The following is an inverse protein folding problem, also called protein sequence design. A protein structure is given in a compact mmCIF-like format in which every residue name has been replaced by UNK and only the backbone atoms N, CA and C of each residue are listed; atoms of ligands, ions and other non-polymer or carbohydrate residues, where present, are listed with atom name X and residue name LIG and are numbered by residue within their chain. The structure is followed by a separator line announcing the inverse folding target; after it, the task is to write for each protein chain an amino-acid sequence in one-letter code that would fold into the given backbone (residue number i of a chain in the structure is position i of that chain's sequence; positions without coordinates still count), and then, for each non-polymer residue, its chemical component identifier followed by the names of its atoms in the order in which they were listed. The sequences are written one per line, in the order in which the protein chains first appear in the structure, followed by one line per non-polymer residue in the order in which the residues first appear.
data_IF_052410662925
#
_entry.id   IF_052410662925
#
_cell.length_a   1.000
_cell.length_b   1.000
_cell.length_c   1.000
_cell.angle_alpha   90.00
_cell.angle_beta   90.00
_cell.angle_gamma   90.00
#
_symmetry.space_group_name_H-M   'P 1'
#
loop_
_entity.id
_entity.type
_entity.pdbx_description
1 polymer ?
#
# COMPACT_ATOMS: atom_id res chain seq x y z
N UNK A 1 -21.60 -4.93 0.87
CA UNK A 1 -21.16 -5.86 0.08
C UNK A 1 -19.92 -5.60 -0.14
N UNK A 2 -18.70 -6.36 0.48
CA UNK A 2 -17.32 -6.48 0.37
C UNK A 2 -17.15 -6.26 -1.17
N UNK A 3 -16.67 -5.12 -2.24
CA UNK A 3 -16.18 -5.06 -3.21
C UNK A 3 -14.75 -5.96 -3.04
N UNK A 4 -14.45 -7.05 -2.80
CA UNK A 4 -13.55 -7.73 -3.13
C UNK A 4 -12.66 -7.53 -5.02
N UNK A 5 -11.33 -7.90 -4.34
CA UNK A 5 -10.31 -7.30 -6.17
C UNK A 5 -11.38 -8.24 -6.50
N UNK A 6 -11.67 -7.65 -8.38
CA UNK A 6 -12.01 -7.74 -8.75
C UNK A 6 -10.64 -8.56 -10.00
N UNK A 7 -10.70 -9.91 -10.42
CA UNK A 7 -9.46 -9.94 -11.02
C UNK A 7 -9.94 -9.41 -12.99
N UNK A 8 -9.22 -9.21 -13.47
CA UNK A 8 -9.57 -8.27 -14.81
C UNK A 8 -10.72 -8.95 -15.88
N UNK A 9 -10.73 -10.61 -15.28
CA UNK A 9 -11.85 -11.18 -16.24
C UNK A 9 -13.25 -11.02 -15.89
N UNK A 10 -13.35 -10.36 -14.46
CA UNK A 10 -14.63 -10.26 -13.50
C UNK A 10 -14.99 -8.47 -13.76
N UNK A 11 -14.22 -8.12 -14.20
CA UNK A 11 -14.50 -6.71 -14.20
C UNK A 11 -15.39 -6.24 -15.69
N UNK A 12 -15.31 -6.78 -16.61
CA UNK A 12 -15.94 -6.33 -17.85
C UNK A 12 -17.26 -7.10 -18.04
N UNK A 13 -17.39 -7.93 -16.88
CA UNK A 13 -18.98 -8.50 -16.83
C UNK A 13 -19.72 -7.43 -15.95
N UNK A 14 -19.32 -6.42 -15.45
CA UNK A 14 -19.69 -5.83 -14.06
C UNK A 14 -19.48 -4.07 -14.65
N UNK A 15 -19.06 -4.07 -15.73
CA UNK A 15 -18.30 -2.47 -16.08
C UNK A 15 -19.44 -2.57 -17.76
N UNK A 16 -19.81 -3.35 -18.31
CA UNK A 16 -20.03 -3.05 -19.40
C UNK A 16 -21.74 -2.86 -19.44
N UNK A 17 -22.54 -3.90 -18.19
CA UNK A 17 -23.92 -3.30 -18.69
C UNK A 17 -23.86 -2.04 -17.70
N UNK A 18 -23.37 -1.50 -16.90
CA UNK A 18 -23.23 -0.23 -15.89
C UNK A 18 -22.70 0.95 -16.85
N UNK A 19 -22.17 0.38 -17.78
CA UNK A 19 -21.29 1.58 -18.94
C UNK A 19 -22.71 1.79 -20.16
N UNK A 20 -22.95 0.95 -20.27
CA UNK A 20 -24.19 0.85 -21.22
C UNK A 20 -25.50 1.67 -20.60
N UNK A 21 -26.03 1.34 -19.36
CA UNK A 21 -26.86 2.55 -18.71
C UNK A 21 -27.20 3.35 -18.26
N UNK A 22 -25.52 3.72 -18.00
CA UNK A 22 -24.64 5.16 -17.76
C UNK A 22 -24.90 5.88 -18.59
N UNK A 23 -23.80 5.36 -20.10
CA UNK A 23 -23.01 6.42 -21.33
C UNK A 23 -24.90 6.06 -22.30
N UNK A 24 -26.06 7.21 -21.72
CA UNK A 24 -27.37 7.18 -22.52
C UNK A 24 -27.36 8.85 -23.10
N UNK A 25 -27.73 9.36 -24.02
CA UNK A 25 -28.37 10.36 -24.59
C UNK A 25 -28.82 11.26 -23.66
N UNK A 26 -29.44 11.01 -22.68
CA UNK A 26 -30.15 11.47 -21.43
C UNK A 26 -29.34 11.46 -20.43
N UNK A 27 -28.60 10.66 -19.96
CA UNK A 27 -27.68 10.66 -18.73
C UNK A 27 -26.40 11.38 -19.17
N UNK A 28 -25.58 12.01 -20.05
CA UNK A 28 -24.29 12.52 -20.49
C UNK A 28 -24.84 13.96 -20.05
N UNK A 29 -25.37 14.78 -20.62
CA UNK A 29 -25.98 16.16 -20.14
C UNK A 29 -26.27 16.37 -19.33
N UNK A 30 -27.04 15.32 -17.75
CA UNK A 30 -27.11 15.60 -17.03
C UNK A 30 -26.22 15.09 -15.64
N UNK A 31 -24.81 14.48 -16.09
CA UNK A 31 -23.63 14.41 -15.74
C UNK A 31 -23.32 15.88 -15.48
N UNK A 32 -22.62 16.27 -16.94
CA UNK A 32 -22.17 17.26 -17.39
C UNK A 32 -22.77 18.47 -16.53
N UNK A 33 -24.23 18.36 -16.04
CA UNK A 33 -24.89 19.43 -15.26
C UNK A 33 -24.60 19.47 -13.48
N UNK A 34 -24.82 18.61 -13.17
CA UNK A 34 -24.12 17.78 -11.72
C UNK A 34 -23.16 18.22 -11.40
N UNK A 35 -21.83 18.44 -12.25
CA UNK A 35 -20.78 18.97 -12.54
C UNK A 35 -20.36 20.64 -12.12
N UNK A 36 -21.77 21.12 -12.70
CA UNK A 36 -21.61 23.14 -12.77
C UNK A 36 -21.18 22.87 -13.73
N UNK A 37 -19.86 22.28 -14.88
CA UNK A 37 -19.23 22.36 -15.71
C UNK A 37 -20.16 22.69 -17.31
N UNK A 38 -20.95 22.56 -17.72
CA UNK A 38 -22.09 22.11 -18.69
C UNK A 38 -23.49 22.15 -18.31
N UNK A 39 -24.18 22.89 -18.64
CA UNK A 39 -23.77 24.17 -18.37
C UNK A 39 -22.63 24.73 -17.35
N UNK A 40 -22.61 26.28 -17.61
CA UNK A 40 -21.56 26.53 -16.66
C UNK A 40 -22.17 27.21 -15.18
N UNK A 41 -22.18 26.60 -14.01
CA UNK A 41 -22.87 26.80 -12.99
C UNK A 41 -22.05 27.03 -11.84
N UNK A 42 -20.95 27.84 -11.58
CA UNK A 42 -19.97 27.37 -10.05
C UNK A 42 -20.91 27.23 -8.80
N UNK A 43 -21.82 27.62 -8.19
CA UNK A 43 -22.75 27.41 -7.54
C UNK A 43 -22.63 25.38 -7.13
N UNK A 44 -22.89 25.02 -7.99
CA UNK A 44 -23.09 23.73 -7.91
C UNK A 44 -21.42 22.94 -7.03
N UNK A 45 -20.33 23.65 -7.70
CA UNK A 45 -19.01 23.05 -7.11
C UNK A 45 -18.83 23.46 -5.87
N UNK A 46 -19.87 25.15 -5.38
CA UNK A 46 -18.94 25.64 -4.54
C UNK A 46 -19.81 25.18 -3.22
N UNK A 47 -20.96 25.31 -3.62
CA UNK A 47 -22.00 24.36 -1.76
C UNK A 47 -21.58 22.57 -1.79
N UNK A 48 -20.81 22.28 -2.63
CA UNK A 48 -20.00 21.07 -2.26
C UNK A 48 -18.79 21.23 -1.11
N UNK A 49 -18.18 22.41 -1.44
CA UNK A 49 -17.07 22.89 -0.58
C UNK A 49 -17.23 22.83 1.08
N UNK A 50 -16.98 22.35 2.02
CA UNK A 50 -17.28 22.35 3.39
C UNK A 50 -17.13 23.54 3.82
N UNK A 51 -17.96 24.45 4.62
CA UNK A 51 -18.09 25.90 5.38
C UNK A 51 -16.35 25.80 5.94
N UNK A 52 -15.81 27.12 5.86
CA UNK A 52 -14.63 26.64 6.27
C UNK A 52 -14.53 26.41 8.01
N UNK A 53 -13.98 25.67 8.06
CA UNK A 53 -13.85 24.84 9.83
C UNK A 53 -13.05 26.48 10.45
N UNK A 54 -13.68 26.76 11.43
CA UNK A 54 -12.74 27.84 12.33
C UNK A 54 -11.36 27.31 12.68
N UNK A 55 -10.25 28.20 12.36
CA UNK A 55 -8.72 27.88 12.23
C UNK A 55 -8.47 27.42 13.96
N UNK A 56 -9.17 27.72 14.84
CA UNK A 56 -9.13 27.13 16.10
C UNK A 56 -9.07 25.84 16.40
N UNK A 57 -10.04 25.19 15.45
CA UNK A 57 -10.04 23.57 15.80
C UNK A 57 -8.57 22.77 15.11
N UNK A 58 -8.01 23.14 14.59
CA UNK A 58 -7.13 22.80 14.27
C UNK A 58 -6.17 22.17 14.87
N UNK A 59 -5.95 23.24 16.01
CA UNK A 59 -4.77 23.31 17.04
C UNK A 59 -4.37 22.08 17.76
N UNK A 60 -5.74 21.46 17.72
CA UNK A 60 -6.15 19.92 19.28
C UNK A 60 -5.96 19.00 18.85
N UNK A 61 -5.39 18.54 16.78
CA UNK A 61 -5.81 17.51 16.54
C UNK A 61 -4.11 16.55 16.13
N UNK A 62 -4.01 15.83 17.30
CA UNK A 62 -2.61 15.18 17.14
C UNK A 62 -1.62 16.28 17.09
N UNK A 63 -0.39 15.57 17.73
CA UNK A 63 0.99 16.04 17.40
C UNK A 63 1.67 15.17 16.18
N UNK A 64 1.09 15.20 15.31
CA UNK A 64 1.43 14.60 14.20
C UNK A 64 2.30 15.45 13.63
N UNK A 65 3.66 14.41 13.64
CA UNK A 65 5.06 14.97 12.48
C UNK A 65 4.70 15.50 11.39
N UNK A 66 3.36 16.38 10.83
CA UNK A 66 3.30 16.72 9.75
C UNK A 66 4.09 17.77 10.05
N UNK A 67 5.63 17.62 8.70
CA UNK A 67 6.39 18.89 8.55
C UNK A 67 5.43 20.06 7.86
N UNK A 68 4.73 20.17 7.72
CA UNK A 68 3.49 21.23 7.16
C UNK A 68 3.20 21.83 8.06
N UNK A 69 2.33 21.53 9.67
CA UNK A 69 1.90 21.92 10.14
C UNK A 69 3.24 22.85 11.33
N UNK A 70 4.81 21.75 11.39
CA UNK A 70 5.90 22.21 11.57
C UNK A 70 5.98 23.96 11.42
N UNK A 71 5.90 23.90 10.16
CA UNK A 71 6.21 25.24 8.85
C UNK A 71 5.54 26.00 9.27
N UNK A 72 3.96 25.57 9.78
CA UNK A 72 2.63 26.77 10.50
C UNK A 72 3.15 27.28 10.96
N UNK A 73 3.43 26.34 12.52
CA UNK A 73 3.86 27.16 13.65
C UNK A 73 4.75 28.06 13.72
N UNK A 74 6.27 27.05 13.16
CA UNK A 74 7.09 28.21 13.17
C UNK A 74 7.04 29.51 12.71
N UNK A 75 6.22 29.66 11.18
CA UNK A 75 5.64 30.93 10.68
C UNK A 75 4.96 31.81 11.35
N UNK A 76 4.10 31.30 12.41
CA UNK A 76 3.61 32.18 13.24
C UNK A 76 4.18 32.73 14.32
N UNK A 77 5.31 31.92 15.08
CA UNK A 77 5.90 32.47 15.68
C UNK A 77 7.27 33.44 15.51
N UNK A 78 7.71 32.99 14.11
CA UNK A 78 8.84 33.92 13.22
C UNK A 78 8.15 35.22 12.93
N UNK A 79 6.31 35.65 12.72
CA UNK A 79 6.15 36.73 12.83
C UNK A 79 6.16 37.80 13.86
N UNK A 80 5.96 37.19 15.18
CA UNK A 80 6.42 37.64 16.50
C UNK A 80 7.62 38.12 17.25
N UNK A 81 8.93 37.07 16.45
CA UNK A 81 9.62 37.64 16.95
C UNK A 81 10.78 38.53 16.68
N UNK A 82 11.66 38.76 17.62
CA UNK A 82 12.77 39.73 17.58
C UNK A 82 13.67 39.36 15.95
N UNK A 83 14.75 40.18 15.76
CA UNK A 83 15.74 40.36 14.55
C UNK A 83 16.35 38.85 15.32
N UNK A 84 17.19 38.70 15.95
CA UNK A 84 18.06 37.73 16.34
C UNK A 84 17.28 36.22 16.98
N UNK A 85 16.29 36.16 17.27
CA UNK A 85 15.33 35.00 17.72
C UNK A 85 15.01 34.71 16.32
N UNK A 86 14.72 35.09 15.24
CA UNK A 86 14.56 34.74 13.75
C UNK A 86 15.52 33.76 13.37
N UNK A 87 16.84 33.95 13.77
CA UNK A 87 17.78 33.50 12.97
C UNK A 87 17.70 32.00 13.71
N UNK A 88 17.94 32.13 14.51
CA UNK A 88 17.71 30.49 15.60
C UNK A 88 16.44 29.73 15.83
N UNK A 89 15.48 30.89 15.29
CA UNK A 89 14.19 29.93 15.02
C UNK A 89 14.32 29.34 13.39
N UNK A 90 14.92 29.81 12.83
CA UNK A 90 15.03 29.58 11.23
C UNK A 90 15.78 28.07 11.26
N UNK A 91 17.25 28.22 11.79
CA UNK A 91 18.08 27.15 12.03
C UNK A 91 17.19 25.72 12.99
N UNK A 92 16.64 26.25 13.85
CA UNK A 92 16.12 25.57 14.70
C UNK A 92 14.72 24.69 13.32
N UNK A 93 14.20 24.85 12.80
CA UNK A 93 13.00 25.03 11.94
C UNK A 93 13.81 23.55 11.00
N UNK A 94 14.98 24.45 10.52
CA UNK A 94 15.37 23.43 9.73
C UNK A 94 16.10 21.99 10.07
N UNK A 95 16.85 22.27 11.13
CA UNK A 95 17.15 20.68 11.96
C UNK A 95 15.87 20.29 12.21
N UNK A 96 14.55 20.42 12.68
CA UNK A 96 13.18 19.81 12.84
C UNK A 96 12.46 19.16 11.91
N UNK A 97 12.65 19.99 10.46
CA UNK A 97 12.51 19.13 9.33
C UNK A 97 13.13 18.46 8.81
N UNK A 98 14.87 18.01 8.87
CA UNK A 98 15.30 17.46 8.35
C UNK A 98 15.27 16.26 9.44
N UNK A 99 15.20 16.36 10.49
CA UNK A 99 15.22 15.20 11.58
C UNK A 99 13.94 14.38 11.11
N UNK A 100 12.59 15.19 11.27
CA UNK A 100 11.67 14.57 10.59
C UNK A 100 11.37 13.47 9.49
N UNK A 101 11.87 14.34 8.50
CA UNK A 101 12.19 13.88 7.11
C UNK A 101 12.99 12.33 7.40
N UNK A 102 14.32 12.56 7.72
CA UNK A 102 15.09 11.41 8.34
C UNK A 102 14.29 10.22 9.28
N UNK A 103 13.29 10.88 9.85
CA UNK A 103 12.79 10.03 10.39
C UNK A 103 11.68 9.00 9.78
N UNK A 104 10.92 9.66 8.76
CA UNK A 104 10.02 8.90 7.71
C UNK A 104 10.98 7.97 6.73
N UNK A 105 12.00 8.40 6.53
CA UNK A 105 12.79 7.44 6.11
C UNK A 105 13.43 6.17 6.37
N UNK A 106 13.85 6.33 8.05
CA UNK A 106 13.94 5.31 8.85
C UNK A 106 12.99 4.52 8.83
N UNK A 107 12.00 5.12 9.19
CA UNK A 107 10.23 4.09 9.66
C UNK A 107 9.95 3.17 8.07
N UNK A 108 10.01 3.80 6.60
CA UNK A 108 9.81 3.38 5.29
C UNK A 108 10.96 2.01 5.65
N UNK A 109 12.00 2.27 5.67
CA UNK A 109 13.13 1.56 5.63
C UNK A 109 13.12 0.05 6.38
N UNK A 110 12.68 0.37 7.63
CA UNK A 110 12.38 -0.49 8.46
C UNK A 110 10.56 -1.53 8.27
N UNK A 111 9.88 -0.42 7.61
CA UNK A 111 8.45 -0.91 7.20
C UNK A 111 9.20 -2.30 6.15
N UNK A 112 10.14 -1.66 4.88
CA UNK A 112 10.13 -2.46 3.61
C UNK A 112 11.20 -3.85 4.30
N UNK A 113 11.91 -3.69 4.88
CA UNK A 113 12.71 -5.00 5.25
C UNK A 113 12.27 -5.59 6.31
N UNK A 114 10.72 -5.53 7.05
CA UNK A 114 9.83 -6.36 7.75
C UNK A 114 9.24 -7.14 6.76
N UNK A 115 8.99 -6.20 5.52
CA UNK A 115 8.03 -7.00 4.23
C UNK A 115 8.83 -7.71 3.81
N UNK A 116 10.15 -7.79 3.49
CA UNK A 116 11.28 -8.42 2.58
C UNK A 116 11.56 -9.71 2.95
N UNK A 117 12.02 -9.79 4.55
CA UNK A 117 11.66 -10.19 5.44
C UNK A 117 10.67 -11.70 5.62
N UNK A 118 9.11 -11.27 5.61
CA UNK A 118 8.63 -11.64 5.89
C UNK A 118 7.73 -12.70 4.20
N UNK A 119 8.13 -11.76 3.40
CA UNK A 119 8.38 -12.81 2.27
C UNK A 119 9.55 -13.50 1.78
N UNK A 120 10.49 -13.48 2.62
CA UNK A 120 12.02 -14.22 2.78
C UNK A 120 11.16 -15.90 3.20
N UNK A 121 10.83 -15.20 4.62
CA UNK A 121 10.36 -16.60 5.46
C UNK A 121 8.91 -17.57 4.96
N UNK A 122 8.42 -16.59 4.37
CA UNK A 122 7.43 -17.21 3.61
C UNK A 122 7.79 -18.09 2.44
N UNK A 123 9.02 -17.23 1.42
CA UNK A 123 9.81 -18.08 0.51
C UNK A 123 10.41 -19.60 0.98
N UNK A 124 11.01 -19.42 2.00
CA UNK A 124 11.98 -20.29 2.51
C UNK A 124 11.31 -21.73 3.21
N UNK A 125 10.05 -21.21 3.59
CA UNK A 125 8.63 -22.04 3.73
C UNK A 125 8.17 -22.75 2.82
N UNK A 126 8.17 -22.12 1.64
CA UNK A 126 7.52 -22.53 0.35
C UNK A 126 8.53 -23.50 -0.39
N UNK A 127 9.77 -23.09 -0.56
CA UNK A 127 11.40 -23.80 -0.47
C UNK A 127 11.40 -24.83 0.14
N UNK A 128 10.14 -25.67 1.23
CA UNK A 128 10.05 -26.81 1.40
C UNK A 128 10.81 -27.86 1.45
N UNK A 129 10.93 -29.46 1.66
CA UNK A 129 11.74 -30.07 1.70
C UNK A 129 11.45 -30.33 0.52
N UNK A 130 10.54 -31.10 -0.07
CA UNK A 130 9.79 -31.03 -1.61
C UNK A 130 11.07 -30.32 -2.45
N UNK A 131 11.51 -28.99 -2.22
CA UNK A 131 12.40 -28.38 -3.03
C UNK A 131 13.63 -28.50 -3.47
N UNK A 132 13.95 -28.80 -1.56
CA UNK A 132 15.12 -29.36 -0.86
C UNK A 132 15.71 -30.62 -2.45
N UNK A 133 14.36 -31.45 -2.29
CA UNK A 133 14.67 -33.11 -2.69
C UNK A 133 14.70 -32.87 -4.11
N UNK A 134 14.21 -31.80 -4.85
CA UNK A 134 13.72 -32.04 -6.46
C UNK A 134 15.40 -30.97 -6.77
N UNK A 135 15.85 -30.26 -5.79
CA UNK A 135 17.42 -29.85 -5.84
C UNK A 135 18.48 -30.91 -6.04
N UNK A 136 18.31 -32.15 -5.09
CA UNK A 136 18.95 -33.04 -4.72
C UNK A 136 19.09 -34.17 -5.80
N UNK A 137 17.88 -33.64 -6.89
CA UNK A 137 17.36 -35.16 -8.05
C UNK A 137 18.36 -34.13 -9.19
N UNK A 138 18.47 -32.84 -9.35
CA UNK A 138 19.36 -32.43 -10.77
C UNK A 138 20.49 -31.80 -10.67
N UNK A 139 21.33 -32.06 -8.62
CA UNK A 139 22.78 -31.71 -8.92
C UNK A 139 22.95 -30.48 -8.77
N UNK A 140 23.65 -29.88 -7.69
CA UNK A 140 24.19 -28.50 -6.91
C UNK A 140 24.50 -27.66 -8.26
N UNK A 141 23.66 -26.48 -8.20
CA UNK A 141 24.27 -25.09 -8.84
C UNK A 141 23.85 -24.99 -10.24
N UNK A 142 22.89 -25.75 -11.14
CA UNK A 142 22.01 -25.27 -12.19
C UNK A 142 21.04 -24.60 -12.21
N UNK A 143 20.44 -23.70 -12.64
CA UNK A 143 18.76 -23.14 -13.20
C UNK A 143 18.16 -24.69 -13.10
N UNK A 144 17.17 -24.54 -11.85
CA UNK A 144 15.95 -25.67 -11.81
C UNK A 144 14.49 -25.47 -12.47
N UNK A 145 14.70 -26.65 -13.53
CA UNK A 145 14.08 -26.65 -14.58
C UNK A 145 12.81 -27.56 -14.07
N UNK A 146 11.99 -26.77 -13.53
CA UNK A 146 11.06 -28.01 -12.22
C UNK A 146 9.02 -27.99 -13.88
N UNK A 147 9.68 -29.04 -14.22
CA UNK A 147 8.06 -29.95 -15.20
C UNK A 147 7.26 -30.24 -14.20
N UNK A 148 6.07 -30.57 -14.27
CA UNK A 148 5.10 -30.95 -14.10
C UNK A 148 5.31 -32.75 -13.40
N UNK A 149 5.93 -33.58 -14.05
CA UNK A 149 6.43 -34.85 -13.73
C UNK A 149 7.36 -34.49 -12.81
N UNK A 150 8.08 -33.90 -12.77
CA UNK A 150 9.30 -33.74 -11.84
C UNK A 150 8.84 -33.25 -10.66
N UNK A 151 7.44 -32.43 -10.24
CA UNK A 151 6.49 -32.20 -8.92
C UNK A 151 5.62 -33.58 -8.60
N UNK A 152 5.54 -34.56 -9.54
CA UNK A 152 4.86 -36.12 -9.35
C UNK A 152 5.68 -36.68 -8.68
N UNK A 153 6.66 -37.01 -8.89
CA UNK A 153 7.79 -37.69 -8.65
C UNK A 153 8.19 -37.46 -7.09
N UNK A 154 8.24 -36.59 -7.29
CA UNK A 154 8.44 -35.83 -5.44
C UNK A 154 7.90 -35.49 -4.79
N UNK A 155 6.49 -35.77 -4.66
CA UNK A 155 5.34 -35.87 -3.89
C UNK A 155 4.96 -37.27 -3.51
N UNK A 156 5.34 -38.20 -4.65
CA UNK A 156 5.10 -39.38 -4.48
C UNK A 156 6.23 -40.29 -3.53
N UNK A 157 7.75 -39.71 -3.47
CA UNK A 157 8.20 -40.04 -2.60
C UNK A 157 8.01 -39.63 -1.21
N UNK A 158 7.44 -38.91 -1.35
CA UNK A 158 6.88 -37.88 0.39
C UNK A 158 5.92 -38.89 1.13
N UNK A 159 4.84 -39.22 -0.38
CA UNK A 159 4.37 -40.47 0.12
C UNK A 159 4.38 -41.49 0.85
N UNK A 160 5.51 -41.98 0.04
CA UNK A 160 6.04 -43.24 0.35
C UNK A 160 6.94 -43.47 1.27
N UNK A 161 7.44 -42.32 2.04
CA UNK A 161 8.14 -42.14 2.85
C UNK A 161 7.04 -41.89 4.56
N UNK A 162 6.12 -41.41 3.89
CA UNK A 162 5.09 -41.68 5.44
C UNK A 162 4.64 -42.68 5.57
N UNK A 163 4.78 -43.55 4.24
CA UNK A 163 3.73 -44.83 4.44
C UNK A 163 4.47 -45.89 4.95
N UNK A 164 5.41 -45.68 4.74
CA UNK A 164 6.81 -46.39 5.25
C UNK A 164 7.33 -46.17 7.06
N UNK A 165 7.62 -45.02 7.39
CA UNK A 165 7.28 -44.23 8.87
C UNK A 165 6.02 -45.20 9.49
N UNK A 166 5.08 -44.92 9.26
CA UNK A 166 3.63 -45.53 9.41
C UNK A 166 3.87 -47.07 9.89
N UNK A 167 4.34 -47.60 9.03
CA UNK A 167 4.60 -48.80 8.91
C UNK A 167 5.37 -49.55 10.24
N UNK A 168 6.53 -48.79 10.16
CA UNK A 168 7.92 -49.01 11.11
C UNK A 168 7.24 -48.30 12.64
N UNK A 169 6.28 -47.65 12.33
CA UNK A 169 5.53 -47.17 13.82
C UNK A 169 4.56 -48.26 14.40
N UNK A 170 3.99 -48.97 13.53
CA UNK A 170 3.10 -50.06 14.10
C UNK A 170 3.51 -51.64 14.13
N UNK A 171 4.81 -51.66 13.73
CA UNK A 171 5.69 -52.67 14.70
C UNK A 171 6.22 -52.63 16.10
#
# INVERSE_FOLDING_TARGET
MSLGQTKTRSFFGVFWPAFEKAFTKENVPLAWRKTGIFPFDPEVALSKLPAARPLAAQISAELGTSTRQLRLKVGMVFRQADPETRKALQEMSQIALNTAARLTLVEHRCSSLEKSFALERRKRKRMSRLMQRIRGMEGYGRALFVDTGVLQKARELEQQQADAKEREEQE
#
